data_IF_397068834784
#
_entry.id   IF_397068834784
#
_cell.length_a   1.000
_cell.length_b   1.000
_cell.length_c   1.000
_cell.angle_alpha   90.00
_cell.angle_beta   90.00
_cell.angle_gamma   90.00
#
_symmetry.space_group_name_H-M   'P 1'
#
loop_
_entity.id
_entity.type
_entity.pdbx_description
1 polymer ?
#
# COMPACT_ATOMS: atom_id res chain seq x y z
N UNK A 1 -21.87 -3.96 15.22
CA UNK A 1 -21.62 -2.84 16.10
C UNK A 1 -21.99 -3.46 17.51
N UNK A 2 -21.56 -2.95 18.76
CA UNK A 2 -21.52 -3.67 19.65
C UNK A 2 -22.03 -2.38 20.74
N UNK A 3 -22.93 -2.34 21.53
CA UNK A 3 -23.30 -1.01 21.91
C UNK A 3 -22.79 -1.34 23.02
N UNK A 4 -22.04 0.00 23.59
CA UNK A 4 -21.37 -0.08 25.09
C UNK A 4 -22.05 0.44 25.82
N UNK A 5 -22.73 1.82 25.92
CA UNK A 5 -23.49 2.58 26.58
C UNK A 5 -25.07 3.54 25.58
N UNK A 6 -25.92 3.45 26.26
CA UNK A 6 -27.26 3.67 25.87
C UNK A 6 -27.65 2.93 25.26
N UNK A 7 -29.04 3.53 24.43
CA UNK A 7 -29.90 2.81 23.71
C UNK A 7 -30.31 3.18 22.47
N UNK A 8 -29.84 2.23 21.58
CA UNK A 8 -29.60 2.66 19.92
C UNK A 8 -31.54 2.20 19.86
N UNK A 9 -31.67 3.30 18.99
CA UNK A 9 -32.97 3.22 18.07
C UNK A 9 -33.31 3.30 16.80
N UNK A 10 -34.16 3.01 16.07
CA UNK A 10 -34.50 2.99 14.51
C UNK A 10 -34.69 4.38 14.20
N UNK A 11 -33.87 4.84 13.18
CA UNK A 11 -34.59 6.33 12.89
C UNK A 11 -33.31 7.16 13.38
N UNK A 12 -32.33 6.35 14.69
CA UNK A 12 -31.52 7.55 15.29
C UNK A 12 -30.59 8.00 14.20
N UNK A 13 -29.83 9.11 14.25
CA UNK A 13 -28.57 9.78 13.32
C UNK A 13 -27.13 9.05 14.23
N UNK A 14 -26.63 8.48 13.41
CA UNK A 14 -25.42 7.77 13.69
C UNK A 14 -24.40 8.52 12.85
N UNK A 15 -22.83 8.55 13.76
CA UNK A 15 -21.56 8.71 13.02
C UNK A 15 -20.68 7.79 14.00
N UNK A 16 -20.20 7.18 12.59
CA UNK A 16 -19.11 5.90 12.96
C UNK A 16 -17.62 6.17 11.93
N UNK A 17 -17.03 6.80 12.42
CA UNK A 17 -15.62 7.18 12.09
C UNK A 17 -15.61 7.96 10.66
N UNK A 18 -15.75 7.87 9.69
CA UNK A 18 -15.74 8.28 8.62
C UNK A 18 -17.50 8.46 7.62
N UNK A 19 -17.99 7.23 8.51
CA UNK A 19 -19.59 7.05 7.71
C UNK A 19 -20.47 7.59 8.86
N UNK A 20 -21.62 8.57 7.63
CA UNK A 20 -22.85 8.89 8.65
C UNK A 20 -24.05 8.37 8.26
N UNK A 21 -24.82 8.49 8.96
CA UNK A 21 -26.58 8.06 8.24
C UNK A 21 -27.20 8.02 9.59
N UNK A 22 -28.37 7.82 9.11
CA UNK A 22 -30.09 6.98 9.53
C UNK A 22 -30.07 5.50 9.39
N UNK A 23 -30.13 5.62 11.06
CA UNK A 23 -30.59 3.57 11.56
C UNK A 23 -31.46 3.28 10.73
N UNK A 24 -31.40 2.83 9.29
CA UNK A 24 -32.97 2.48 9.10
C UNK A 24 -33.51 0.79 9.12
N UNK A 25 -32.74 -0.20 9.98
CA UNK A 25 -33.20 -1.20 10.48
C UNK A 25 -32.16 -1.69 10.86
N UNK A 26 -32.36 -2.62 11.94
CA UNK A 26 -31.02 -3.05 13.19
C UNK A 26 -31.31 -4.83 12.91
N UNK A 27 -30.62 -5.43 12.88
CA UNK A 27 -30.69 -6.79 12.96
C UNK A 27 -29.87 -7.56 14.26
N UNK A 28 -30.17 -8.71 14.78
CA UNK A 28 -29.60 -9.13 16.09
C UNK A 28 -28.81 -9.82 15.57
N UNK A 29 -27.68 -10.95 16.25
CA UNK A 29 -26.72 -11.61 16.20
C UNK A 29 -27.23 -13.05 15.06
N UNK A 30 -28.71 -13.50 15.34
CA UNK A 30 -29.98 -14.57 15.14
C UNK A 30 -30.42 -14.34 13.42
N UNK A 31 -30.22 -12.64 13.24
CA UNK A 31 -30.41 -12.34 11.75
C UNK A 31 -32.42 -11.30 12.03
N UNK A 32 -32.84 -11.29 13.35
CA UNK A 32 -33.80 -10.86 13.52
C UNK A 32 -34.03 -9.66 13.50
N UNK A 33 -34.98 -9.01 12.99
CA UNK A 33 -35.08 -7.17 13.28
C UNK A 33 -35.53 -7.07 14.23
N UNK A 34 -34.72 -6.41 15.01
CA UNK A 34 -34.90 -5.54 16.30
C UNK A 34 -35.15 -3.85 16.13
N UNK A 35 -36.10 -3.39 17.18
CA UNK A 35 -36.59 -1.65 17.03
C UNK A 35 -35.72 -1.16 17.75
N UNK A 36 -34.58 -1.39 19.00
CA UNK A 36 -34.14 -0.64 19.67
C UNK A 36 -32.98 -1.98 20.39
N UNK A 37 -31.70 -1.45 20.51
CA UNK A 37 -30.73 -1.81 20.88
C UNK A 37 -29.89 -1.65 22.15
N UNK A 38 -29.76 -2.40 23.08
CA UNK A 38 -29.30 -1.71 24.89
C UNK A 38 -27.75 -2.27 24.95
N UNK A 39 -26.99 -1.95 25.85
CA UNK A 39 -25.53 -2.38 26.17
C UNK A 39 -25.31 -3.64 25.92
N UNK A 40 -24.26 -4.39 25.13
CA UNK A 40 -23.84 -5.57 25.45
C UNK A 40 -24.50 -6.07 24.23
N UNK A 41 -25.53 -5.46 23.33
CA UNK A 41 -25.84 -6.37 22.25
C UNK A 41 -24.95 -6.19 21.27
N UNK A 42 -24.84 -7.09 20.27
CA UNK A 42 -24.00 -7.02 19.02
C UNK A 42 -25.45 -6.82 18.26
N UNK A 43 -25.72 -5.67 17.18
CA UNK A 43 -26.96 -5.79 16.36
C UNK A 43 -25.61 -5.10 14.58
N UNK A 44 -26.39 -5.46 13.27
CA UNK A 44 -26.13 -5.51 12.23
C UNK A 44 -26.70 -4.22 12.10
N UNK A 45 -26.43 -2.92 11.61
CA UNK A 45 -26.98 -1.28 11.53
C UNK A 45 -27.13 -1.15 9.97
N UNK A 46 -27.91 -0.74 9.30
CA UNK A 46 -28.63 -0.55 7.89
C UNK A 46 -28.28 0.90 7.88
N UNK A 47 -28.02 1.69 6.96
CA UNK A 47 -28.05 2.82 6.54
C UNK A 47 -26.57 3.87 6.74
N UNK A 48 -26.37 3.01 6.76
CA UNK A 48 -24.57 4.40 6.66
C UNK A 48 -24.38 4.63 5.26
N UNK A 49 -24.08 5.79 5.40
CA UNK A 49 -23.48 6.43 3.68
C UNK A 49 -22.09 5.84 3.11
N UNK A 50 -20.93 5.15 4.33
CA UNK A 50 -19.99 4.46 3.87
C UNK A 50 -19.91 3.07 5.19
N UNK A 51 -18.48 2.61 4.30
CA UNK A 51 -18.51 1.59 5.07
C UNK A 51 -17.31 2.05 6.04
N UNK A 52 -17.42 1.85 7.49
CA UNK A 52 -16.26 2.58 8.75
C UNK A 52 -15.45 1.20 8.95
N UNK A 53 -14.20 1.45 9.38
CA UNK A 53 -13.43 1.01 9.98
C UNK A 53 -13.71 -0.10 10.95
N UNK A 54 -13.01 -1.37 11.39
CA UNK A 54 -13.47 -1.99 12.45
C UNK A 54 -12.70 -1.46 13.56
N UNK A 55 -13.51 -1.04 14.81
CA UNK A 55 -12.96 -0.39 15.77
C UNK A 55 -13.18 1.13 16.38
N UNK A 56 -13.92 1.56 14.59
CA UNK A 56 -14.81 2.61 14.84
C UNK A 56 -15.17 2.70 15.87
N UNK A 57 -15.55 4.27 16.42
CA UNK A 57 -16.74 4.67 17.62
C UNK A 57 -17.73 4.77 17.31
N UNK A 58 -18.93 4.70 17.31
CA UNK A 58 -20.49 4.97 16.87
C UNK A 58 -20.86 5.59 17.96
N UNK A 59 -21.40 6.52 17.50
CA UNK A 59 -22.38 7.84 18.60
C UNK A 59 -23.46 8.29 17.58
N UNK A 60 -24.60 7.72 18.53
CA UNK A 60 -25.60 8.71 18.28
C UNK A 60 -25.41 10.29 18.32
N UNK A 61 -26.51 10.37 17.63
CA UNK A 61 -25.97 12.34 17.69
C UNK A 61 -27.39 13.22 16.86
N UNK A 62 -27.53 13.79 17.63
CA UNK A 62 -28.78 14.99 17.27
C UNK A 62 -29.01 15.57 16.23
N UNK A 63 -27.98 16.20 15.60
CA UNK A 63 -28.08 16.59 14.62
C UNK A 63 -27.14 16.34 13.45
N UNK A 64 -28.20 15.99 12.55
CA UNK A 64 -27.75 15.17 11.14
C UNK A 64 -26.78 15.70 10.45
N UNK A 65 -27.24 17.19 10.23
CA UNK A 65 -26.06 18.18 9.73
C UNK A 65 -25.13 18.09 9.90
N UNK A 66 -24.43 18.31 11.28
CA UNK A 66 -23.17 18.43 11.89
C UNK A 66 -22.68 16.87 11.58
N UNK A 67 -23.32 16.08 12.02
CA UNK A 67 -23.01 14.58 11.41
C UNK A 67 -22.34 14.69 10.39
N UNK A 68 -23.07 14.76 9.75
CA UNK A 68 -22.93 15.03 7.98
C UNK A 68 -21.10 15.38 8.03
N UNK A 69 -21.40 17.03 8.62
CA UNK A 69 -20.01 17.76 7.76
C UNK A 69 -18.87 16.82 8.53
N UNK A 70 -19.29 16.44 9.98
CA UNK A 70 -17.83 15.94 10.45
C UNK A 70 -17.72 14.74 9.45
N UNK A 71 -18.48 14.05 8.82
CA UNK A 71 -18.27 12.27 8.48
C UNK A 71 -17.72 12.85 7.01
N UNK A 72 -17.78 13.95 6.26
CA UNK A 72 -17.89 14.28 5.21
C UNK A 72 -16.09 14.93 5.35
N UNK A 73 -15.74 16.29 6.35
CA UNK A 73 -14.40 16.61 6.84
C UNK A 73 -13.48 15.17 7.25
N UNK A 74 -13.80 14.36 7.91
CA UNK A 74 -12.86 13.47 8.13
C UNK A 74 -12.71 12.01 6.98
N UNK A 75 -13.90 11.94 6.20
CA UNK A 75 -13.47 11.30 5.00
C UNK A 75 -12.50 12.03 4.01
N UNK A 76 -12.82 13.25 3.55
CA UNK A 76 -11.56 14.18 2.92
C UNK A 76 -10.38 14.59 3.79
N UNK A 77 -10.42 14.51 5.13
CA UNK A 77 -8.92 14.28 5.61
C UNK A 77 -8.64 12.61 5.71
N UNK A 78 -9.16 12.08 6.15
CA UNK A 78 -8.79 10.53 5.33
C UNK A 78 -8.24 10.10 4.05
N UNK A 79 -9.29 10.53 3.24
CA UNK A 79 -8.72 10.85 1.27
C UNK A 79 -7.56 11.67 1.43
N UNK A 80 -7.37 12.55 2.03
CA UNK A 80 -6.06 13.55 2.08
C UNK A 80 -4.73 12.66 2.23
N UNK A 81 -5.13 12.09 3.60
CA UNK A 81 -3.96 11.08 3.91
C UNK A 81 -3.65 9.99 2.98
N UNK A 82 -4.79 9.36 2.60
CA UNK A 82 -4.64 8.32 1.72
C UNK A 82 -4.12 9.00 0.37
N UNK A 83 -4.34 10.20 -0.23
CA UNK A 83 -3.70 10.74 -1.12
C UNK A 83 -2.37 11.87 -0.64
N UNK A 84 -2.38 11.48 0.72
CA UNK A 84 -0.83 11.54 1.42
C UNK A 84 -0.44 10.30 1.17
N UNK A 85 -0.16 9.59 0.17
CA UNK A 85 0.74 9.01 -0.45
C UNK A 85 2.31 9.85 0.63
N UNK A 86 2.65 8.60 1.39
CA UNK A 86 3.92 9.03 2.52
C UNK A 86 4.76 9.53 1.39
N UNK A 87 5.19 10.67 1.51
CA UNK A 87 5.84 11.58 0.24
C UNK A 87 6.76 10.79 -0.18
N UNK A 88 6.05 10.22 -1.24
CA UNK A 88 6.73 8.88 -2.01
C UNK A 88 7.75 9.44 -3.39
N UNK A 89 8.99 9.70 -2.43
CA UNK A 89 9.84 10.29 -3.39
C UNK A 89 9.68 9.76 -4.80
N UNK A 90 9.10 10.85 -5.08
CA UNK A 90 9.44 10.49 -7.12
C UNK A 90 10.68 10.56 -7.28
N UNK A 91 11.06 10.17 -8.45
CA UNK A 91 12.07 9.98 -9.20
C UNK A 91 13.18 10.98 -9.22
N UNK A 92 12.41 11.81 -9.28
CA UNK A 92 13.72 13.54 -9.22
C UNK A 92 13.57 13.49 -7.76
N UNK A 93 12.68 13.31 -6.34
CA UNK A 93 13.21 13.86 -5.41
C UNK A 93 14.29 12.52 -4.79
N UNK A 94 13.95 10.80 -5.38
CA UNK A 94 14.71 10.29 -5.53
C UNK A 94 16.26 10.62 -5.87
N UNK A 95 16.16 11.23 -7.09
CA UNK A 95 17.77 11.85 -7.58
C UNK A 95 17.86 12.74 -6.34
N UNK A 96 17.48 13.18 -6.13
CA UNK A 96 18.08 14.76 -5.07
C UNK A 96 18.37 13.74 -3.59
N UNK A 97 17.43 12.90 -3.22
CA UNK A 97 17.87 12.01 -2.32
C UNK A 97 19.22 11.51 -2.27
N UNK A 98 19.84 10.73 -3.40
CA UNK A 98 20.76 10.39 -3.84
C UNK A 98 21.53 11.22 -3.96
N UNK A 99 21.42 12.62 -4.71
CA UNK A 99 22.39 14.09 -5.06
C UNK A 99 22.94 14.09 -3.62
N UNK A 100 21.94 14.07 -2.57
CA UNK A 100 21.98 14.45 -1.22
C UNK A 100 22.86 13.26 -0.67
N UNK A 101 23.12 11.91 -1.01
CA UNK A 101 24.02 10.63 -0.15
C UNK A 101 23.41 9.93 0.25
N UNK A 102 22.10 10.30 0.67
CA UNK A 102 20.86 9.29 1.94
C UNK A 102 20.81 7.77 1.52
N UNK A 103 20.56 7.16 -0.12
CA UNK A 103 20.27 5.99 -0.43
C UNK A 103 21.68 5.28 -0.54
N UNK A 104 21.94 4.18 0.04
CA UNK A 104 23.12 3.50 0.08
C UNK A 104 22.59 1.90 -0.16
N UNK A 105 21.04 1.72 -0.70
CA UNK A 105 20.63 0.38 -0.52
C UNK A 105 19.90 0.19 -1.59
N UNK A 106 19.45 -0.62 -2.73
CA UNK A 106 18.66 -0.92 -3.57
C UNK A 106 18.12 -2.56 -3.51
N UNK A 107 16.46 -2.29 -2.80
CA UNK A 107 15.97 -3.51 -2.22
C UNK A 107 15.18 -3.78 -4.05
N UNK A 108 15.95 -5.77 -4.10
CA UNK A 108 14.66 -6.22 -4.50
C UNK A 108 13.70 -7.49 -4.34
N UNK A 109 12.81 -7.66 -5.21
CA UNK A 109 11.67 -8.57 -4.87
C UNK A 109 12.40 -9.73 -6.60
N UNK A 110 12.67 -10.66 -6.38
CA UNK A 110 13.24 -11.91 -7.48
C UNK A 110 12.26 -12.77 -7.32
N UNK A 111 11.60 -12.85 -8.69
CA UNK A 111 10.62 -13.79 -9.04
C UNK A 111 11.04 -15.00 -10.38
N UNK A 112 11.15 -16.15 -10.36
CA UNK A 112 11.97 -16.85 -11.63
C UNK A 112 10.88 -17.74 -11.46
N UNK A 113 10.58 -18.78 -12.91
CA UNK A 113 10.05 -19.61 -13.04
C UNK A 113 10.65 -20.67 -12.88
N UNK A 114 12.29 -21.29 -12.47
CA UNK A 114 12.83 -22.13 -12.32
C UNK A 114 13.86 -21.67 -10.76
N UNK A 115 14.19 -22.30 -10.19
CA UNK A 115 14.96 -22.26 -8.80
C UNK A 115 16.41 -21.38 -9.22
N UNK A 116 17.35 -22.29 -10.33
CA UNK A 116 18.27 -22.68 -10.76
C UNK A 116 18.52 -20.77 -11.53
N UNK A 117 18.02 -19.95 -12.23
CA UNK A 117 17.68 -18.89 -12.89
C UNK A 117 17.59 -17.66 -11.61
N UNK A 118 16.54 -18.43 -10.69
CA UNK A 118 16.51 -17.43 -9.49
C UNK A 118 18.29 -17.08 -9.07
N UNK A 119 18.62 -18.48 -8.96
CA UNK A 119 19.89 -18.73 -7.74
C UNK A 119 20.96 -17.97 -8.57
N UNK A 120 21.29 -17.90 -10.01
CA UNK A 120 21.94 -17.32 -11.18
C UNK A 120 21.71 -15.68 -10.87
N UNK A 121 20.66 -15.57 -11.19
CA UNK A 121 20.30 -13.97 -11.38
C UNK A 121 20.45 -12.93 -10.16
N UNK A 122 20.23 -13.56 -8.97
CA UNK A 122 20.78 -13.65 -7.56
C UNK A 122 22.26 -13.05 -7.57
N UNK A 123 23.02 -14.11 -7.66
CA UNK A 123 24.75 -13.99 -7.56
C UNK A 123 24.93 -13.37 -8.67
N UNK A 124 24.47 -12.61 -9.47
CA UNK A 124 24.90 -11.95 -10.59
C UNK A 124 24.90 -10.52 -10.01
N UNK A 125 23.34 -10.08 -9.42
CA UNK A 125 22.97 -8.75 -9.34
C UNK A 125 23.79 -8.46 -7.96
N UNK A 126 24.07 -9.28 -6.95
CA UNK A 126 25.07 -9.26 -5.83
C UNK A 126 26.03 -8.75 -6.14
N UNK A 127 26.52 -8.86 -6.85
CA UNK A 127 28.33 -8.65 -7.63
C UNK A 127 28.00 -7.07 -8.23
N UNK A 128 27.63 -6.81 -8.65
CA UNK A 128 27.45 -5.47 -8.40
C UNK A 128 27.30 -4.05 -7.97
N UNK A 129 26.49 -4.55 -6.76
CA UNK A 129 26.68 -3.74 -5.66
C UNK A 129 28.40 -3.14 -5.68
N UNK A 130 28.38 -1.90 -5.10
CA UNK A 130 29.68 -1.35 -4.77
C UNK A 130 29.66 -0.60 -3.23
N UNK A 131 30.58 0.10 -2.69
CA UNK A 131 30.57 0.47 -1.60
C UNK A 131 29.19 2.31 -1.63
N UNK A 132 29.11 2.37 -2.66
CA UNK A 132 28.66 3.58 -2.76
C UNK A 132 26.86 3.55 -3.18
N UNK A 133 26.00 1.59 -3.67
CA UNK A 133 25.02 1.93 -3.68
C UNK A 133 25.22 -0.18 -3.50
N UNK A 134 24.85 -0.55 -2.23
CA UNK A 134 24.44 -2.40 -2.26
C UNK A 134 23.04 -2.69 -2.76
N UNK A 135 23.15 -3.97 -3.09
CA UNK A 135 21.90 -3.82 -3.98
C UNK A 135 21.60 -5.68 -2.67
N UNK A 136 20.44 -5.01 -2.55
CA UNK A 136 19.95 -6.38 -1.16
C UNK A 136 18.54 -6.88 -1.76
N UNK A 137 18.63 -8.16 -1.85
CA UNK A 137 17.33 -9.05 -2.30
C UNK A 137 16.62 -9.45 -0.76
N UNK A 138 15.19 -9.14 -0.78
CA UNK A 138 14.30 -8.93 0.04
C UNK A 138 14.10 -10.31 0.06
N UNK A 139 13.45 -10.47 -1.31
CA UNK A 139 12.99 -12.06 -1.40
C UNK A 139 12.77 -12.55 -2.62
N UNK A 140 13.00 -14.00 -2.70
CA UNK A 140 13.51 -14.58 -3.59
C UNK A 140 12.37 -15.89 -3.94
N UNK A 141 11.82 -16.01 -4.83
CA UNK A 141 11.03 -17.22 -5.01
C UNK A 141 10.40 -17.46 -6.50
N UNK A 142 10.15 -18.81 -6.94
CA UNK A 142 9.86 -19.54 -7.80
C UNK A 142 7.84 -19.55 -7.98
N UNK A 143 7.68 -18.71 -8.96
CA UNK A 143 6.49 -18.84 -9.72
C UNK A 143 6.47 -17.65 -10.73
N UNK A 144 5.08 -17.27 -10.39
CA UNK A 144 4.36 -16.29 -10.83
C UNK A 144 4.78 -15.20 -9.84
N UNK A 145 4.88 -13.78 -10.50
CA UNK A 145 4.16 -12.58 -9.29
C UNK A 145 3.21 -12.59 -9.07
N UNK A 146 3.08 -12.54 -7.65
CA UNK A 146 1.76 -12.48 -7.03
C UNK A 146 1.37 -11.34 -6.41
N UNK A 147 0.28 -10.58 -5.94
CA UNK A 147 0.00 -9.71 -5.47
C UNK A 147 0.60 -9.39 -3.56
N UNK A 148 0.99 -10.56 -3.17
CA UNK A 148 2.10 -10.56 -1.72
C UNK A 148 3.39 -10.09 -2.42
N UNK A 149 3.75 -10.72 -3.39
CA UNK A 149 5.31 -9.88 -4.00
C UNK A 149 5.50 -8.59 -3.84
N UNK A 150 4.19 -7.99 -4.50
CA UNK A 150 4.17 -6.41 -4.91
C UNK A 150 4.08 -5.70 -3.34
N UNK A 151 2.90 -6.50 -2.60
CA UNK A 151 2.87 -5.56 -1.67
C UNK A 151 4.19 -5.54 -0.78
N UNK A 152 4.56 -6.36 -0.58
CA UNK A 152 6.00 -6.76 0.29
C UNK A 152 7.39 -5.85 -0.49
N UNK A 153 7.44 -5.61 -1.98
CA UNK A 153 8.11 -4.66 -2.34
C UNK A 153 7.84 -2.78 -2.49
N UNK A 154 6.35 -3.12 -2.27
CA UNK A 154 5.82 -1.16 -1.79
C UNK A 154 6.31 -1.07 -0.29
N UNK A 155 5.71 -2.23 0.99
CA UNK A 155 6.56 -1.61 2.07
C UNK A 155 7.86 -1.58 2.07
N UNK A 156 8.74 -1.91 1.47
CA UNK A 156 10.21 -2.35 1.16
C UNK A 156 10.97 -1.13 0.45
N UNK A 157 10.56 -0.30 -0.61
CA UNK A 157 10.79 0.56 -1.61
C UNK A 157 11.44 -0.14 -2.47
N UNK A 158 11.09 -1.51 -2.67
CA UNK A 158 11.43 -2.33 -3.80
C UNK A 158 11.24 -2.77 -5.51
N UNK A 159 12.07 -3.23 -6.19
CA UNK A 159 11.83 -3.28 -7.31
C UNK A 159 11.52 -4.75 -7.66
N UNK A 160 10.35 -4.55 -8.59
CA UNK A 160 9.89 -6.44 -8.64
C UNK A 160 11.19 -6.92 -10.17
N UNK A 161 11.47 -8.04 -9.92
CA UNK A 161 12.30 -8.35 -10.88
C UNK A 161 11.70 -9.89 -11.33
N UNK A 162 11.33 -10.27 -12.54
CA UNK A 162 10.24 -11.58 -12.84
C UNK A 162 11.24 -12.24 -13.98
N UNK A 163 11.59 -13.27 -13.93
CA UNK A 163 12.40 -13.53 -14.78
C UNK A 163 11.69 -14.90 -15.34
N UNK A 164 11.21 -14.61 -16.34
CA UNK A 164 10.84 -15.95 -17.46
C UNK A 164 9.56 -16.02 -16.71
N UNK A 165 8.55 -15.38 -15.95
CA UNK A 165 7.37 -15.48 -14.96
C UNK A 165 6.48 -14.24 -15.79
N UNK A 166 5.14 -14.01 -15.50
CA UNK A 166 4.51 -12.89 -15.80
C UNK A 166 3.94 -12.57 -13.85
N UNK A 167 3.78 -10.97 -13.70
CA UNK A 167 2.35 -11.21 -13.11
C UNK A 167 1.23 -11.68 -13.00
N UNK A 168 0.37 -12.05 -12.11
CA UNK A 168 -0.98 -12.42 -12.18
C UNK A 168 -2.07 -10.97 -12.27
N UNK A 169 -3.10 -11.06 -12.52
CA UNK A 169 -4.01 -10.54 -12.47
C UNK A 169 -3.90 -9.17 -11.62
N UNK A 170 -3.90 -9.75 -10.40
CA UNK A 170 -3.77 -8.67 -8.78
C UNK A 170 -2.80 -8.27 -8.43
N UNK A 171 -1.69 -8.67 -9.10
CA UNK A 171 -0.06 -8.68 -8.93
C UNK A 171 -0.01 -7.19 -9.64
N UNK A 172 -0.58 -7.25 -11.44
CA UNK A 172 -0.83 -6.40 -11.87
C UNK A 172 -1.53 -5.28 -11.73
N UNK A 173 -2.78 -5.22 -11.13
CA UNK A 173 -3.46 -4.34 -10.80
C UNK A 173 -2.66 -2.99 -8.78
N UNK A 174 -2.30 -4.40 -8.46
CA UNK A 174 -1.31 -3.95 -6.88
C UNK A 174 -0.50 -3.30 -7.84
N UNK A 175 0.50 -3.29 -8.34
CA UNK A 175 1.83 -2.89 -9.05
C UNK A 175 1.08 -1.50 -9.46
N UNK A 176 0.29 -1.22 -10.14
CA UNK A 176 -0.66 -0.02 -10.91
C UNK A 176 -0.72 0.96 -10.00
N UNK A 177 -1.61 0.22 -8.42
CA UNK A 177 -2.23 1.07 -7.59
C UNK A 177 -0.95 1.26 -6.38
N UNK A 178 0.00 0.68 -6.64
CA UNK A 178 0.75 0.61 -5.24
C UNK A 178 2.44 1.42 -5.95
N UNK A 179 2.25 1.79 -7.11
CA UNK A 179 3.38 2.50 -8.20
C UNK A 179 4.52 1.22 -7.41
N UNK A 180 4.30 0.18 -7.71
CA UNK A 180 5.81 -0.56 -7.93
C UNK A 180 6.28 -0.91 -9.37
N UNK A 181 7.52 -0.95 -9.87
CA UNK A 181 7.85 -1.56 -11.00
C UNK A 181 7.85 -2.80 -10.94
N UNK A 182 7.48 -3.46 -11.96
CA UNK A 182 7.90 -4.76 -12.15
C UNK A 182 8.33 -4.53 -13.86
N UNK A 183 9.89 -5.84 -13.63
CA UNK A 183 10.85 -5.53 -14.67
C UNK A 183 10.90 -6.98 -15.18
N UNK A 184 10.30 -7.58 -16.51
CA UNK A 184 10.41 -8.40 -16.49
C UNK A 184 11.52 -9.00 -17.76
N UNK A 185 12.08 -10.24 -17.58
CA UNK A 185 13.06 -10.24 -18.43
C UNK A 185 12.92 -12.26 -18.50
N UNK A 186 13.78 -12.13 -20.17
CA UNK A 186 14.06 -13.35 -20.32
C UNK A 186 15.37 -13.87 -20.52
N UNK A 187 16.50 -13.13 -20.48
CA UNK A 187 18.14 -13.44 -20.59
C UNK A 187 18.61 -12.12 -19.67
N UNK A 188 19.18 -13.08 -19.05
CA UNK A 188 19.97 -12.53 -17.74
C UNK A 188 20.67 -11.08 -17.61
N UNK A 189 21.35 -11.09 -18.93
CA UNK A 189 22.20 -9.91 -18.84
C UNK A 189 21.14 -8.90 -19.40
N UNK A 190 20.17 -8.75 -19.97
CA UNK A 190 19.55 -7.61 -19.97
C UNK A 190 19.20 -7.07 -18.75
N UNK A 191 18.48 -7.99 -17.68
CA UNK A 191 18.50 -7.70 -16.43
C UNK A 191 19.34 -6.83 -15.84
N UNK A 192 20.28 -7.27 -15.79
CA UNK A 192 21.69 -6.95 -15.32
C UNK A 192 22.18 -5.11 -15.75
N UNK A 193 21.94 -5.16 -17.66
CA UNK A 193 21.94 -4.00 -17.93
C UNK A 193 21.23 -2.76 -17.46
N UNK A 194 20.12 -3.29 -17.29
CA UNK A 194 18.98 -2.44 -17.19
C UNK A 194 19.16 -1.62 -15.33
N UNK A 195 19.40 -3.05 -14.67
CA UNK A 195 19.68 -2.47 -13.11
C UNK A 195 20.87 -1.67 -13.00
N UNK A 196 21.97 -2.08 -13.83
CA UNK A 196 23.35 -1.22 -13.79
C UNK A 196 23.16 -0.22 -14.75
N UNK A 197 22.16 0.33 -15.41
CA UNK A 197 22.08 1.50 -15.70
C UNK A 197 21.23 2.34 -14.83
N UNK A 198 20.11 1.82 -13.65
CA UNK A 198 19.35 2.27 -12.76
C UNK A 198 20.31 2.99 -12.09
N UNK A 199 21.17 2.04 -11.21
CA UNK A 199 22.44 2.59 -10.30
C UNK A 199 23.50 3.33 -10.83
N UNK A 200 23.87 3.22 -12.36
CA UNK A 200 24.40 5.18 -13.00
C UNK A 200 23.84 6.07 -13.16
N UNK A 201 22.41 6.04 -13.40
CA UNK A 201 21.60 6.78 -13.21
C UNK A 201 21.47 7.33 -11.69
N UNK A 202 21.68 6.76 -11.25
CA UNK A 202 21.72 7.25 -9.82
C UNK A 202 23.05 8.27 -9.28
N UNK A 203 24.08 7.81 -10.45
CA UNK A 203 25.85 8.16 -10.03
C UNK A 203 25.92 9.55 -10.93
N UNK A 204 25.31 10.17 -11.51
CA UNK A 204 25.55 11.19 -12.26
C UNK A 204 24.98 12.42 -12.61
N UNK A 205 25.06 13.86 -12.33
CA UNK A 205 26.77 14.23 -12.80
C UNK A 205 27.81 14.39 -11.92
N UNK A 206 29.23 14.52 -11.29
CA UNK A 206 30.12 14.43 -10.81
C UNK A 206 30.36 15.84 -11.39
N UNK A 207 30.12 17.21 -10.94
CA UNK A 207 31.15 18.61 -11.48
C UNK A 207 32.30 18.32 -11.51
N UNK A 208 32.89 17.60 -12.51
CA UNK A 208 34.39 18.02 -12.81
C UNK A 208 34.33 19.58 -13.11
N UNK A 209 34.68 20.24 -12.19
CA UNK A 209 35.44 21.70 -12.06
C UNK A 209 36.85 21.33 -12.21
N UNK A 210 37.20 21.30 -13.35
CA UNK A 210 38.84 21.52 -13.54
C UNK A 210 39.25 22.92 -13.90
N UNK A 211 39.84 23.49 -12.93
CA UNK A 211 40.50 24.62 -12.32
C UNK A 211 41.30 25.39 -13.67
N UNK A 212 41.13 26.61 -13.95
CA UNK A 212 41.85 27.67 -14.17
C UNK A 212 41.60 29.00 -13.18
#
# INVERSE_FOLDING_TARGET
>A
VLIQNGILYIGDQILVGIASGKVRAMYDFKGNRIEKASPGTPVEILGLSEVPAAGDLLYAVDDERLARQIAEKRFEKKRQIENVVPEKVTLEELFNQIKEGKVKELNLVVKADVRGSAEALIQALEKMGDQEVRISIIHSGVGGITETDVMLASASNALVIGFNVRPDVNAKEAAETENVEIMLYRVIYEALDDIKAALEGLLEPIHKEVSL
#
